data_IF_151514206726
#
_entry.id   IF_151514206726
#
_cell.length_a   1.000
_cell.length_b   1.000
_cell.length_c   1.000
_cell.angle_alpha   90.00
_cell.angle_beta   90.00
_cell.angle_gamma   90.00
#
_symmetry.space_group_name_H-M   'P 1'
#
loop_
_entity.id
_entity.type
_entity.pdbx_description
1 polymer ?
#
# COMPACT_ATOMS: atom_id res chain seq x y z
N UNK A 1 -1.24 11.40 -19.07
CA UNK A 1 -0.24 11.58 -18.74
C UNK A 1 0.91 11.59 -20.53
N UNK A 2 1.34 12.63 -20.65
CA UNK A 2 2.38 12.24 -22.17
C UNK A 2 3.81 13.53 -21.89
N UNK A 3 4.61 12.10 -22.87
CA UNK A 3 5.60 12.60 -23.24
C UNK A 3 5.26 14.32 -23.66
N UNK A 4 5.21 14.40 -24.41
CA UNK A 4 5.06 16.07 -25.66
C UNK A 4 4.43 16.71 -24.56
N UNK A 5 3.61 16.40 -23.87
CA UNK A 5 2.29 17.49 -22.80
C UNK A 5 3.48 17.56 -21.68
N UNK A 6 4.61 17.19 -21.66
CA UNK A 6 6.15 17.66 -20.06
C UNK A 6 5.30 17.04 -18.72
N UNK A 7 4.07 16.56 -19.23
CA UNK A 7 2.88 16.05 -17.53
C UNK A 7 3.73 14.49 -17.01
N UNK A 8 4.35 13.94 -17.62
CA UNK A 8 4.68 12.53 -17.00
C UNK A 8 5.58 12.52 -16.04
N UNK A 9 5.43 11.47 -15.17
CA UNK A 9 5.39 11.37 -13.26
C UNK A 9 6.50 10.22 -13.50
N UNK A 10 7.81 10.29 -12.95
CA UNK A 10 8.66 8.61 -12.88
C UNK A 10 7.74 7.83 -12.12
N UNK A 11 7.82 7.17 -12.33
CA UNK A 11 7.32 5.80 -11.17
C UNK A 11 8.55 5.70 -10.17
N UNK A 12 9.63 6.04 -10.55
CA UNK A 12 10.81 5.00 -10.00
C UNK A 12 10.76 5.75 -8.66
N UNK A 13 10.71 7.15 -8.94
CA UNK A 13 11.13 8.53 -7.84
C UNK A 13 9.92 8.00 -6.68
N UNK A 14 8.14 8.05 -7.59
CA UNK A 14 6.85 7.60 -6.46
C UNK A 14 7.21 6.92 -5.64
N UNK A 15 7.83 5.74 -5.93
CA UNK A 15 8.12 4.25 -5.41
C UNK A 15 9.05 4.73 -4.46
N UNK A 16 10.38 5.19 -4.77
CA UNK A 16 11.32 5.40 -3.64
C UNK A 16 10.74 6.79 -2.42
N UNK A 17 10.06 7.56 -2.62
CA UNK A 17 9.44 8.36 -1.66
C UNK A 17 8.41 8.02 -1.27
N UNK A 18 7.53 7.19 -1.77
CA UNK A 18 5.94 6.65 -0.86
C UNK A 18 6.16 5.09 -1.13
N UNK A 19 7.00 4.17 -1.29
CA UNK A 19 6.65 2.53 -1.44
C UNK A 19 5.84 2.55 -2.48
N UNK A 20 6.81 1.13 -3.00
CA UNK A 20 5.77 0.49 -4.20
C UNK A 20 4.58 -0.01 -3.51
N UNK A 21 4.40 -0.65 -3.09
CA UNK A 21 2.51 -1.24 -2.32
C UNK A 21 1.47 0.08 -2.55
N UNK A 22 2.21 1.26 -1.93
CA UNK A 22 1.32 2.49 -1.60
C UNK A 22 0.77 3.11 -3.15
N UNK A 23 2.29 3.08 -3.84
CA UNK A 23 1.55 3.61 -5.53
C UNK A 23 0.71 2.46 -5.90
N UNK A 24 1.39 1.23 -6.01
CA UNK A 24 0.06 0.10 -6.80
C UNK A 24 -0.83 0.45 -5.90
N UNK A 25 -1.35 0.42 -4.90
CA UNK A 25 -2.43 0.57 -4.07
C UNK A 25 -3.48 1.76 -4.65
N UNK A 26 -2.46 2.96 -4.87
CA UNK A 26 -2.87 4.62 -5.79
C UNK A 26 -3.34 4.30 -7.17
N UNK A 27 -2.95 3.23 -7.63
CA UNK A 27 -3.22 2.89 -9.16
C UNK A 27 -4.60 1.90 -9.40
N UNK A 28 -4.69 0.82 -8.44
CA UNK A 28 -5.69 0.05 -8.57
C UNK A 28 -6.87 0.39 -7.80
N UNK A 29 -7.02 1.00 -6.81
CA UNK A 29 -7.76 1.15 -5.90
C UNK A 29 -9.19 2.20 -7.04
N UNK A 30 -10.28 1.55 -6.80
CA UNK A 30 -11.57 2.36 -7.38
C UNK A 30 -11.42 3.51 -7.58
N UNK A 31 -11.90 4.23 -8.75
CA UNK A 31 -12.87 5.14 -9.39
C UNK A 31 -13.63 4.93 -9.48
N UNK A 32 -14.60 6.27 -9.47
CA UNK A 32 -15.79 6.23 -9.60
C UNK A 32 -15.57 5.78 -11.46
N UNK A 33 -16.79 5.52 -11.83
CA UNK A 33 -17.18 5.03 -13.65
C UNK A 33 -16.17 5.61 -14.82
N UNK A 34 -15.29 6.36 -14.80
CA UNK A 34 -14.11 7.10 -15.46
C UNK A 34 -13.51 5.93 -15.82
N UNK A 35 -13.01 5.65 -17.03
CA UNK A 35 -11.54 5.10 -17.50
C UNK A 35 -10.50 6.08 -17.72
N UNK A 36 -11.09 7.10 -16.68
CA UNK A 36 -9.56 8.06 -16.57
C UNK A 36 -9.10 8.07 -15.36
N UNK A 37 -7.91 7.82 -15.09
CA UNK A 37 -7.60 7.84 -13.89
C UNK A 37 -6.37 9.09 -13.61
N UNK A 38 -6.96 10.32 -12.88
CA UNK A 38 -6.35 11.89 -12.79
C UNK A 38 -5.39 10.83 -11.40
N UNK A 39 -3.95 11.18 -11.99
CA UNK A 39 -2.61 11.11 -11.43
C UNK A 39 -2.63 11.83 -10.05
N UNK A 40 -3.23 12.00 -8.57
CA UNK A 40 -2.87 12.30 -7.37
C UNK A 40 -1.37 11.86 -6.57
N UNK A 41 -0.86 13.01 -6.34
CA UNK A 41 0.54 12.04 -5.19
C UNK A 41 -0.16 12.20 -4.20
N UNK A 42 -1.34 12.97 -3.78
CA UNK A 42 -1.78 13.19 -2.44
C UNK A 42 -2.54 11.88 -2.57
N UNK A 43 -3.18 11.11 -3.48
CA UNK A 43 -3.23 9.95 -3.20
C UNK A 43 -2.77 8.74 -2.81
N UNK A 44 -1.41 8.96 -3.73
CA UNK A 44 0.15 7.80 -2.92
C UNK A 44 0.31 8.05 -1.66
N UNK A 45 0.11 9.13 -1.39
CA UNK A 45 0.50 9.72 0.19
C UNK A 45 -0.01 9.19 1.15
N UNK A 46 -1.61 9.29 1.05
CA UNK A 46 -2.62 8.69 1.82
C UNK A 46 -2.88 7.03 1.73
N UNK A 47 -2.66 6.39 0.28
CA UNK A 47 -2.07 5.05 0.54
C UNK A 47 -0.72 4.68 1.22
N UNK A 48 0.00 5.45 1.32
CA UNK A 48 1.26 5.07 1.75
C UNK A 48 0.77 4.93 3.75
N UNK A 49 0.37 6.10 4.02
CA UNK A 49 -0.61 6.19 5.04
C UNK A 49 -1.26 4.45 5.66
N UNK A 50 -1.96 3.99 4.75
CA UNK A 50 -3.01 2.92 4.77
C UNK A 50 -2.23 1.64 4.92
N UNK A 51 -1.09 1.45 4.32
CA UNK A 51 -0.31 0.38 4.19
C UNK A 51 0.91 0.37 5.51
N UNK A 52 0.97 2.08 6.09
CA UNK A 52 1.71 1.83 7.35
C UNK A 52 0.82 1.72 8.52
N UNK A 53 -0.62 1.53 8.41
CA UNK A 53 -1.61 1.33 9.35
C UNK A 53 -1.90 -0.26 9.60
N UNK A 54 -2.22 -0.83 8.46
CA UNK A 54 -1.73 -2.09 8.28
C UNK A 54 -0.31 -2.87 9.01
N UNK A 55 1.05 -2.36 8.78
CA UNK A 55 2.01 -2.74 9.29
C UNK A 55 2.16 -2.56 10.89
N UNK A 56 1.30 -1.46 11.39
CA UNK A 56 1.29 -1.23 12.76
C UNK A 56 0.20 -1.91 13.56
N UNK A 57 -1.18 -2.42 12.80
CA UNK A 57 -2.02 -3.43 13.18
C UNK A 57 -0.93 -4.71 12.95
N UNK A 58 -0.88 -5.27 12.37
CA UNK A 58 0.38 -6.50 12.09
C UNK A 58 1.45 -6.86 13.05
N UNK A 59 2.24 -5.42 13.30
CA UNK A 59 3.14 -5.30 14.50
C UNK A 59 2.00 -5.74 15.95
N UNK A 60 1.09 -5.31 16.07
CA UNK A 60 0.41 -5.41 17.47
C UNK A 60 0.00 -6.45 17.75
N UNK A 61 -0.61 -7.17 16.70
CA UNK A 61 -0.89 -8.79 16.74
C UNK A 61 -0.05 -9.74 17.10
N UNK A 62 1.29 -9.33 16.15
CA UNK A 62 2.33 -10.51 15.90
C UNK A 62 3.10 -10.37 17.71
N UNK A 63 3.23 -9.11 18.04
CA UNK A 63 4.08 -8.61 19.54
C UNK A 63 3.09 -9.16 20.64
N UNK A 64 1.49 -9.41 20.76
CA UNK A 64 0.79 -9.93 21.53
C UNK A 64 0.28 -11.06 21.80
N UNK A 65 1.01 -12.03 20.45
CA UNK A 65 0.56 -13.59 20.19
C UNK A 65 1.83 -14.41 20.13
N UNK A 66 2.81 -14.05 20.34
CA UNK A 66 4.55 -14.50 20.70
C UNK A 66 4.48 -15.85 21.37
N UNK A 67 3.41 -15.87 22.40
CA UNK A 67 2.66 -17.24 23.02
C UNK A 67 1.88 -18.05 22.97
N UNK A 68 1.00 -17.50 21.59
CA UNK A 68 -0.16 -18.39 21.60
C UNK A 68 -0.34 -19.13 20.72
N UNK A 69 -0.75 -20.30 21.21
CA UNK A 69 -0.60 -21.91 21.02
C UNK A 69 -2.49 -21.84 20.19
N UNK A 70 -2.71 -21.46 18.80
CA UNK A 70 -3.94 -21.94 17.93
C UNK A 70 -4.83 -23.55 18.65
N UNK A 71 -5.83 -23.35 18.99
CA UNK A 71 -6.88 -24.27 19.75
C UNK A 71 -6.56 -25.28 17.71
N UNK A 72 -6.18 -26.83 18.28
CA UNK A 72 -6.03 -27.55 17.25
C UNK A 72 -5.02 -27.55 16.54
N UNK A 73 -3.88 -27.12 16.71
CA UNK A 73 -2.50 -27.34 16.36
C UNK A 73 -1.60 -27.86 17.70
N UNK A 74 -1.34 -29.44 17.62
CA UNK A 74 -0.40 -29.74 18.55
C UNK A 74 0.84 -29.24 18.11
N UNK A 75 1.84 -28.75 19.24
CA UNK A 75 3.22 -28.63 18.34
C UNK A 75 3.83 -29.39 17.71
N UNK A 76 4.47 -29.37 17.05
CA UNK A 76 5.23 -30.41 15.79
C UNK A 76 6.30 -30.86 17.35
N UNK A 77 6.49 -32.07 17.19
CA UNK A 77 7.39 -32.74 18.12
C UNK A 77 8.95 -32.61 17.52
#
# INVERSE_FOLDING_TARGET
>A
MSKSKGNVIDPLKMMENYGTDAFRFALISPQSDSPYLPFSEDRVRGYRNFANKIWNASRFVLMNLEDFVPKGKEPNP
#
